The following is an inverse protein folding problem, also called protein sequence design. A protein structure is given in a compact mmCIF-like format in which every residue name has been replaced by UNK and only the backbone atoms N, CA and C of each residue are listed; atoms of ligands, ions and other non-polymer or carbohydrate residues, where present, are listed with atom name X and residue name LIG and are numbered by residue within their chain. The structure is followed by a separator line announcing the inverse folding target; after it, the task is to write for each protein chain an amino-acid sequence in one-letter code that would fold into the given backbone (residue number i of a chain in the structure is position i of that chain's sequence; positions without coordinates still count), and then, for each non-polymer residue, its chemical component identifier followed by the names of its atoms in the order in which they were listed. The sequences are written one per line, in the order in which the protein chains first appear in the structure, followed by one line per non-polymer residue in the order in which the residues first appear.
data_IF_761785915471
#
_entry.id   IF_761785915471
#
_cell.length_a   1.000
_cell.length_b   1.000
_cell.length_c   1.000
_cell.angle_alpha   90.00
_cell.angle_beta   90.00
_cell.angle_gamma   90.00
#
_symmetry.space_group_name_H-M   'P 1'
#
loop_
_entity.id
_entity.type
_entity.pdbx_description
1 polymer ?
#
# COMPACT_ATOMS: atom_id res chain seq x y z
N UNK A 1 13.01 -6.24 5.49
CA UNK A 1 13.77 -5.06 5.52
C UNK A 1 13.84 -3.83 4.86
N UNK A 2 12.29 -3.83 3.43
CA UNK A 2 12.19 -2.57 2.83
C UNK A 2 11.15 -1.52 3.47
N UNK A 3 9.93 -1.98 4.39
CA UNK A 3 9.01 -1.43 4.89
C UNK A 3 9.71 -0.80 6.56
N UNK A 4 11.22 -1.33 6.69
CA UNK A 4 11.07 -0.84 8.26
C UNK A 4 11.06 0.87 8.49
N UNK A 5 12.42 1.46 7.21
CA UNK A 5 11.67 2.82 6.81
C UNK A 5 10.83 3.57 6.77
N UNK A 6 9.63 3.34 6.38
CA UNK A 6 8.74 3.80 5.88
C UNK A 6 7.80 3.57 7.22
N UNK A 7 8.21 2.61 8.44
CA UNK A 7 7.55 2.10 9.75
C UNK A 7 8.51 3.14 10.91
N UNK A 8 9.66 3.71 10.53
CA UNK A 8 10.06 4.20 11.57
C UNK A 8 9.94 6.29 11.34
N UNK A 9 9.51 6.30 9.69
CA UNK A 9 9.05 7.74 9.36
C UNK A 9 7.82 8.20 10.04
N UNK A 10 6.82 6.82 9.52
CA UNK A 10 4.96 7.50 9.45
C UNK A 10 4.74 6.81 10.83
N UNK A 11 5.24 5.46 11.68
CA UNK A 11 4.37 5.15 12.18
C UNK A 11 4.70 3.64 11.92
N UNK A 12 4.19 2.46 12.99
CA UNK A 12 3.37 1.38 12.63
C UNK A 12 1.56 1.89 12.59
N UNK A 13 1.25 1.98 11.49
CA UNK A 13 -0.08 2.20 10.79
C UNK A 13 -0.58 0.09 9.86
N UNK A 14 -2.22 0.33 10.34
CA UNK A 14 -2.28 -0.75 9.60
C UNK A 14 -3.09 0.04 7.93
N UNK A 15 -2.68 1.43 7.97
CA UNK A 15 -2.90 2.39 6.69
C UNK A 15 -1.39 1.94 5.80
N UNK A 16 -0.24 1.94 6.80
CA UNK A 16 0.80 2.09 5.84
C UNK A 16 1.20 0.68 5.51
N UNK A 17 0.51 -0.53 6.54
CA UNK A 17 0.87 -1.88 5.88
C UNK A 17 -0.34 -1.97 4.61
N UNK A 18 -1.50 -1.71 4.33
CA UNK A 18 -1.98 -2.06 3.15
C UNK A 18 -1.58 -0.89 1.67
N UNK A 19 -0.87 0.18 2.00
CA UNK A 19 -0.21 1.13 1.20
C UNK A 19 1.28 0.62 0.65
N UNK A 20 1.53 0.36 1.70
CA UNK A 20 2.69 -0.93 1.00
C UNK A 20 2.64 -1.73 0.28
N UNK A 21 1.82 -2.25 0.87
CA UNK A 21 1.09 -4.03 -0.15
C UNK A 21 0.55 -3.47 -1.23
N UNK A 22 0.02 -2.80 -1.58
CA UNK A 22 -0.80 -1.89 -2.59
C UNK A 22 0.31 -1.49 -3.98
N UNK A 23 1.43 -0.89 -3.26
CA UNK A 23 2.41 -0.37 -4.03
C UNK A 23 3.46 -1.74 -4.63
N UNK A 24 3.74 -2.70 -3.70
CA UNK A 24 4.69 -3.56 -4.03
C UNK A 24 3.65 -4.51 -5.23
N UNK A 25 2.05 -4.57 -5.01
CA UNK A 25 1.27 -5.54 -5.58
C UNK A 25 0.22 -4.22 -6.30
N UNK A 26 1.07 -3.31 -7.59
CA UNK A 26 -0.23 -2.40 -7.79
C UNK A 26 -0.67 -2.96 -8.64
N UNK A 27 -0.78 -4.16 -9.64
CA UNK A 27 -1.71 -4.85 -10.42
C UNK A 27 -2.62 -5.76 -9.69
N UNK A 28 -2.16 -5.47 -8.14
CA UNK A 28 -3.53 -6.43 -7.26
C UNK A 28 -4.90 -6.10 -7.48
N UNK A 29 -5.73 -7.68 -7.45
CA UNK A 29 -7.02 -7.70 -7.63
C UNK A 29 -7.52 -8.12 -6.86
N UNK A 30 -8.35 -8.23 -5.60
CA UNK A 30 -8.26 -9.09 -4.45
C UNK A 30 -9.91 -8.80 -3.47
N UNK A 31 -10.21 -9.88 -3.54
CA UNK A 31 -11.50 -9.16 -2.57
C UNK A 31 -11.52 -8.95 -1.02
N UNK A 32 -12.50 -8.74 -0.27
CA UNK A 32 -11.86 -8.08 1.23
C UNK A 32 -11.28 -8.96 2.15
N UNK A 33 -11.52 -10.51 1.74
CA UNK A 33 -11.54 -11.70 2.83
C UNK A 33 -9.84 -12.11 2.35
N UNK A 34 -9.37 -12.53 0.90
CA UNK A 34 -8.52 -12.63 0.70
C UNK A 34 -7.24 -11.12 0.86
N UNK A 35 -7.61 -9.82 1.05
CA UNK A 35 -6.80 -8.47 1.35
C UNK A 35 -6.47 -8.80 3.12
N UNK A 36 -7.76 -9.39 4.31
CA UNK A 36 -7.76 -9.42 5.46
C UNK A 36 -6.35 -10.66 5.45
N UNK A 37 -6.56 -11.58 4.77
CA UNK A 37 -5.87 -12.71 5.16
C UNK A 37 -4.33 -12.32 5.01
N UNK A 38 -4.02 -11.83 4.00
CA UNK A 38 -3.11 -11.84 3.04
C UNK A 38 -2.02 -10.39 4.53
N UNK A 39 -2.99 -9.60 4.60
CA UNK A 39 -2.52 -8.38 6.03
C UNK A 39 -2.41 -8.85 6.97
N UNK A 40 -2.79 -10.24 7.16
CA UNK A 40 -3.22 -10.59 8.91
C UNK A 40 -4.06 -9.53 9.49
N UNK A 41 -5.21 -8.90 9.23
CA UNK A 41 -5.75 -7.69 9.48
C UNK A 41 -7.29 -8.20 9.81
N UNK A 42 -7.95 -7.93 11.03
CA UNK A 42 -9.23 -8.23 11.03
C UNK A 42 -10.32 -7.73 9.64
N UNK A 43 -11.46 -8.19 9.34
CA UNK A 43 -12.55 -7.70 8.15
C UNK A 43 -12.98 -6.15 8.94
N UNK A 44 -13.27 -5.88 10.09
CA UNK A 44 -13.95 -4.46 10.49
C UNK A 44 -12.28 -3.56 10.17
N UNK A 45 -11.57 -3.84 10.65
CA UNK A 45 -10.29 -2.96 10.37
C UNK A 45 -9.88 -2.54 8.92
N UNK A 46 -10.31 -3.83 8.51
CA UNK A 46 -9.79 -3.64 6.36
C UNK A 46 -11.20 -2.60 6.24
N UNK A 47 -12.42 -3.06 6.30
CA UNK A 47 -13.06 -1.83 5.69
C UNK A 47 -13.00 -0.92 5.96
N UNK A 48 -12.16 -0.26 7.54
CA UNK A 48 -12.39 1.09 7.82
C UNK A 48 -11.74 1.63 6.53
N UNK A 49 -10.05 1.04 6.96
CA UNK A 49 -8.88 1.81 6.65
C UNK A 49 -9.39 1.91 4.56
N UNK A 50 -9.51 0.79 3.52
CA UNK A 50 -10.49 0.67 2.62
C UNK A 50 -11.47 1.70 2.10
N UNK A 51 -12.22 2.04 2.85
CA UNK A 51 -13.08 3.42 2.94
C UNK A 51 -12.53 4.48 3.07
N UNK A 52 -11.43 4.61 4.19
CA UNK A 52 -10.72 5.71 4.17
C UNK A 52 -9.94 6.16 2.91
N UNK A 53 -8.86 4.74 2.35
CA UNK A 53 -8.79 5.18 1.28
C UNK A 53 -9.31 5.30 -0.55
N UNK A 54 -10.48 4.99 -0.45
CA UNK A 54 -11.36 4.77 -1.46
C UNK A 54 -12.08 5.97 -1.26
N UNK A 55 -12.13 6.88 -0.06
CA UNK A 55 -13.18 8.30 -0.27
C UNK A 55 -12.24 9.57 -0.66
N UNK A 56 -10.97 8.93 -0.20
CA UNK A 56 -9.93 10.03 -1.11
C UNK A 56 -9.68 9.84 -2.60
N UNK A 57 -10.00 8.63 -3.24
CA UNK A 57 -9.40 8.34 -4.46
C UNK A 57 -8.16 7.21 -4.42
N UNK A 58 -7.61 6.76 -3.53
CA UNK A 58 -6.57 6.18 -3.87
C UNK A 58 -6.89 4.73 -4.08
N UNK A 59 -8.11 4.02 -3.42
CA UNK A 59 -8.63 2.76 -4.11
C UNK A 59 -9.59 3.12 -4.71
N UNK A 60 -10.09 1.90 -5.32
CA UNK A 60 -11.19 1.66 -6.15
C UNK A 60 -11.94 0.46 -5.93
N UNK A 61 -13.46 0.43 -5.19
CA UNK A 61 -14.02 -1.14 -5.41
C UNK A 61 -14.84 -1.34 -6.96
N UNK A 62 -14.73 -2.51 -7.11
CA UNK A 62 -15.08 -3.10 -8.13
C UNK A 62 -16.35 -3.90 -7.74
N UNK A 63 -17.25 -3.95 -8.18
CA UNK A 63 -18.17 -5.18 -7.86
C UNK A 63 -18.57 -6.34 -8.87
N UNK A 64 -18.26 -7.35 -8.25
CA UNK A 64 -18.04 -8.64 -9.25
C UNK A 64 -19.18 -9.46 -9.15
N UNK A 65 -20.58 -9.06 -9.05
CA UNK A 65 -21.62 -9.89 -8.27
C UNK A 65 -21.95 -9.77 -7.56
N UNK A 66 -21.49 -10.55 -6.25
CA UNK A 66 -21.82 -10.74 -5.24
C UNK A 66 -20.41 -10.08 -4.16
N UNK A 67 -19.55 -10.16 -4.88
CA UNK A 67 -18.03 -9.78 -4.19
C UNK A 67 -17.89 -8.49 -4.81
N UNK A 68 -17.17 -7.91 -3.31
CA UNK A 68 -16.39 -6.60 -3.63
C UNK A 68 -14.68 -6.86 -3.99
N UNK A 69 -14.27 -6.32 -4.89
CA UNK A 69 -12.88 -6.27 -5.25
C UNK A 69 -12.15 -5.16 -5.24
N UNK A 70 -10.85 -4.98 -4.52
CA UNK A 70 -10.49 -3.69 -4.04
C UNK A 70 -9.09 -3.71 -5.05
N UNK A 71 -8.41 -2.71 -5.56
CA UNK A 71 -7.61 -1.69 -6.49
C UNK A 71 -7.01 -1.09 -6.68
N UNK A 72 -5.53 -0.64 -6.73
CA UNK A 72 -5.29 0.40 -6.61
C UNK A 72 -5.69 1.51 -7.69
N UNK A 73 -5.80 2.99 -7.15
CA UNK A 73 -6.38 3.90 -8.20
C UNK A 73 -5.51 4.49 -9.15
N UNK A 74 -4.26 3.65 -10.19
CA UNK A 74 -3.36 4.49 -10.33
C UNK A 74 -3.94 5.87 -11.75
N UNK A 75 -5.16 5.93 -11.57
CA UNK A 75 -5.44 7.21 -12.39
C UNK A 75 -5.68 8.50 -11.32
N UNK A 76 -5.87 8.48 -10.67
CA UNK A 76 -5.64 9.47 -8.82
C UNK A 76 -4.27 9.87 -9.03
N UNK A 77 -4.50 11.12 -9.01
CA UNK A 77 -3.17 12.08 -8.82
C UNK A 77 -2.41 11.30 -7.05
N UNK A 78 -3.42 11.39 -6.03
CA UNK A 78 -3.01 11.39 -5.09
C UNK A 78 -2.09 9.89 -4.94
N UNK A 79 -2.50 8.66 -5.43
CA UNK A 79 -2.12 7.28 -5.91
C UNK A 79 -0.94 7.77 -6.79
N UNK A 80 -0.51 8.37 -7.42
CA UNK A 80 0.65 8.94 -8.41
C UNK A 80 1.67 9.38 -7.43
N UNK A 81 1.44 10.31 -6.72
CA UNK A 81 2.14 10.92 -5.40
C UNK A 81 2.76 10.01 -4.76
N UNK A 82 2.01 9.26 -4.02
CA UNK A 82 2.53 8.12 -3.39
C UNK A 82 3.11 7.33 -3.73
N UNK A 83 3.16 6.97 -5.09
CA UNK A 83 3.91 5.50 -5.52
C UNK A 83 5.15 6.24 -5.93
N UNK A 84 5.27 7.40 -6.43
CA UNK A 84 6.58 8.16 -6.59
C UNK A 84 7.21 8.61 -5.22
N UNK A 85 6.76 8.50 -4.35
CA UNK A 85 7.05 9.04 -2.62
C UNK A 85 7.88 7.61 -2.32
N UNK A 86 7.19 6.98 -1.99
CA UNK A 86 7.53 5.55 -1.70
C UNK A 86 9.18 4.99 -2.82
N UNK A 87 8.71 4.79 -4.43
CA UNK A 87 9.92 4.61 -4.86
C UNK A 87 11.17 5.83 -4.75
N UNK A 88 10.77 6.94 -4.27
CA UNK A 88 11.64 7.61 -4.38
C UNK A 88 12.73 7.35 -3.17
N UNK A 89 12.14 7.33 -1.71
CA UNK A 89 12.71 6.96 -0.93
C UNK A 89 13.44 5.37 -0.83
N UNK A 90 12.90 4.44 -1.50
CA UNK A 90 13.43 3.25 -1.92
C UNK A 90 14.83 3.69 -2.82
N UNK A 91 14.48 4.29 -3.37
CA UNK A 91 16.07 4.52 -4.59
C UNK A 91 17.19 5.36 -3.53
N UNK A 92 16.78 6.07 -2.86
CA UNK A 92 17.76 6.49 -1.50
C UNK A 92 18.11 5.36 -0.82
N UNK A 93 17.67 4.69 -0.33
CA UNK A 93 18.25 3.54 0.24
C UNK A 93 18.84 2.88 -0.29
N UNK A 94 18.56 2.27 -1.45
CA UNK A 94 19.70 1.43 -2.18
C UNK A 94 21.17 2.32 -2.54
N UNK A 95 20.88 3.63 -2.85
CA UNK A 95 22.17 4.33 -3.15
C UNK A 95 22.90 4.16 -1.45
N UNK A 96 22.60 4.06 -0.41
CA UNK A 96 23.34 4.12 1.06
C UNK A 96 24.12 2.93 1.03
N UNK A 97 23.02 1.68 0.87
CA UNK A 97 23.74 0.27 0.91
C UNK A 97 24.34 0.34 -0.36
N UNK A 98 24.91 0.89 -1.59
CA UNK A 98 25.98 0.46 -2.46
C UNK A 98 26.83 1.82 -1.98
N UNK A 99 27.25 2.67 -0.93
CA UNK A 99 27.92 2.81 -0.63
C UNK A 99 28.83 2.73 0.72
N UNK A 100 28.01 1.81 0.99
CA UNK A 100 28.78 1.08 2.42
C UNK A 100 29.28 -0.36 2.12
N UNK A 101 29.04 -0.50 0.84
CA UNK A 101 29.99 -1.76 0.34
C UNK A 101 31.28 -1.54 -0.13
N UNK A 102 31.52 -0.15 -0.60
CA UNK A 102 32.52 0.14 -0.70
C UNK A 102 33.51 1.30 -0.25
N UNK A 103 33.41 0.83 1.10
CA UNK A 103 33.87 0.98 2.58
C UNK A 103 34.57 -0.24 3.29
#
# INVERSE_FOLDING_TARGET
MKDEIFIKMLGKSQHIKLLLFIYRNSDFLGSMTKLAEDLGISHPTLRKIVKDLVDIGVLKKIDIGKAIIVRANKSCPYTKILFDFISNIESVELMDESQKKNL
#
